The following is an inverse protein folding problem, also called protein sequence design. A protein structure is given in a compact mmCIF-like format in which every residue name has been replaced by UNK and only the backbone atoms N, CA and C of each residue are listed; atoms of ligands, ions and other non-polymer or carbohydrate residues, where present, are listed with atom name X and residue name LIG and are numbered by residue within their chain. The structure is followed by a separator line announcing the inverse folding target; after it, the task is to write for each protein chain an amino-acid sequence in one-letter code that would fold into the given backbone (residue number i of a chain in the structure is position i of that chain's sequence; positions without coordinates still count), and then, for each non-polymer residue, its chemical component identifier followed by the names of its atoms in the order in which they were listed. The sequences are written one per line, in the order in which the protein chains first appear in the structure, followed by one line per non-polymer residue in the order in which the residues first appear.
data_IF_674497888820
#
_entry.id   IF_674497888820
#
_cell.length_a   1.000
_cell.length_b   1.000
_cell.length_c   1.000
_cell.angle_alpha   90.00
_cell.angle_beta   90.00
_cell.angle_gamma   90.00
#
_symmetry.space_group_name_H-M   'P 1'
#
loop_
_entity.id
_entity.type
_entity.pdbx_description
1 polymer ?
#
# COMPACT_ATOMS: atom_id res chain seq x y z
N UNK A 1 -27.11 16.36 4.65
CA UNK A 1 -25.84 15.35 4.83
C UNK A 1 -25.20 14.38 3.55
N UNK A 2 -24.90 14.72 3.09
CA UNK A 2 -24.37 14.10 1.89
C UNK A 2 -23.38 12.82 2.34
N UNK A 3 -23.89 11.40 2.07
CA UNK A 3 -23.50 9.98 2.42
C UNK A 3 -22.48 9.98 1.72
N UNK A 4 -20.99 10.21 2.50
CA UNK A 4 -19.75 10.13 1.90
C UNK A 4 -19.55 8.69 1.48
N UNK A 5 -18.88 7.91 0.12
CA UNK A 5 -19.08 6.88 -0.50
C UNK A 5 -17.49 6.64 -0.57
N UNK A 6 -16.87 5.90 0.42
CA UNK A 6 -15.56 5.67 0.09
C UNK A 6 -14.85 4.78 -0.76
N UNK A 7 -13.38 4.69 -1.80
CA UNK A 7 -13.83 3.44 -2.79
C UNK A 7 -13.28 2.28 -2.11
N UNK A 8 -13.95 1.27 -2.60
CA UNK A 8 -14.09 0.14 -2.30
C UNK A 8 -12.16 -0.65 -1.62
N UNK A 9 -10.89 -0.01 -2.37
CA UNK A 9 -10.46 -0.13 -2.16
C UNK A 9 -9.30 -0.04 -1.05
N UNK A 10 -9.91 1.13 -0.22
CA UNK A 10 -9.88 1.70 0.92
C UNK A 10 -10.23 0.72 2.39
N UNK A 11 -11.25 -0.07 2.12
CA UNK A 11 -11.48 -0.68 3.21
C UNK A 11 -11.31 -2.18 3.18
N UNK A 12 -10.30 -2.37 2.41
CA UNK A 12 -9.53 -3.59 2.15
C UNK A 12 -7.91 -3.55 2.47
N UNK A 13 -7.64 -2.04 2.79
CA UNK A 13 -6.33 -2.14 3.67
C UNK A 13 -6.28 -2.88 4.82
N UNK A 14 -4.97 -3.23 4.56
CA UNK A 14 -4.39 -3.84 5.83
C UNK A 14 -4.29 -2.86 6.95
N UNK A 15 -4.73 -3.37 8.08
CA UNK A 15 -4.41 -2.45 9.53
C UNK A 15 -2.86 -2.15 10.45
N UNK A 16 -2.03 -3.31 9.87
CA UNK A 16 -0.53 -2.98 10.25
C UNK A 16 -0.31 -2.01 9.20
N UNK A 17 0.27 -0.95 9.66
CA UNK A 17 1.57 0.17 8.54
C UNK A 17 2.81 -0.65 8.81
N UNK A 18 3.07 -0.97 7.34
CA UNK A 18 4.67 -2.00 6.99
C UNK A 18 5.24 -0.26 5.82
N UNK A 19 6.84 0.00 6.07
CA UNK A 19 7.09 0.81 5.33
C UNK A 19 8.37 0.14 4.74
N UNK A 20 8.37 -0.10 2.38
CA UNK A 20 9.52 -0.34 2.10
C UNK A 20 10.69 0.13 2.69
N UNK A 21 11.71 -0.61 2.52
CA UNK A 21 13.05 -0.02 2.72
C UNK A 21 13.62 0.24 2.48
N UNK A 22 13.17 0.54 0.90
CA UNK A 22 14.19 1.41 -0.14
C UNK A 22 13.64 2.73 0.13
N UNK A 23 12.46 3.32 -0.02
CA UNK A 23 12.08 4.37 -0.31
C UNK A 23 10.73 4.88 0.53
N UNK A 24 10.66 4.57 1.43
CA UNK A 24 9.69 4.85 2.65
C UNK A 24 7.92 5.29 2.35
N UNK A 25 7.69 4.62 1.23
CA UNK A 25 6.13 3.80 0.87
C UNK A 25 5.60 3.02 1.48
N UNK A 26 4.26 3.59 1.80
CA UNK A 26 3.62 2.54 3.44
C UNK A 26 2.90 1.33 2.11
N UNK A 27 2.22 0.43 2.98
CA UNK A 27 1.63 -0.58 2.68
C UNK A 27 0.34 -0.19 2.25
N UNK A 28 0.11 1.37 3.36
CA UNK A 28 -1.37 1.42 3.18
C UNK A 28 -2.08 2.21 1.37
N UNK A 29 -1.15 1.69 0.33
CA UNK A 29 -1.09 2.34 -1.15
C UNK A 29 -2.48 0.99 -1.41
N UNK A 30 -3.77 0.96 -2.32
CA UNK A 30 -4.21 -0.04 -1.78
C UNK A 30 -4.26 -1.00 -2.82
N UNK A 31 -3.02 -0.59 -3.96
CA UNK A 31 -2.27 -1.86 -4.94
C UNK A 31 -0.98 -2.07 -4.60
N UNK A 32 -0.30 -1.91 -3.45
CA UNK A 32 1.45 -2.17 -3.33
C UNK A 32 1.71 -3.47 -2.74
N UNK A 33 1.98 -4.10 -3.28
CA UNK A 33 2.35 -5.51 -3.11
C UNK A 33 3.67 -5.49 -2.50
N UNK A 34 4.20 -5.83 -1.23
CA UNK A 34 5.80 -6.02 -0.41
C UNK A 34 6.10 -7.50 -0.87
N UNK A 35 7.17 -7.80 -1.19
CA UNK A 35 8.01 -9.01 -0.84
C UNK A 35 8.21 -9.36 0.19
N UNK A 36 9.17 -10.40 0.80
CA UNK A 36 9.36 -11.15 1.82
C UNK A 36 10.32 -9.99 2.25
N UNK A 37 10.97 -9.69 1.87
CA UNK A 37 12.39 -9.29 2.27
C UNK A 37 11.91 -7.18 2.76
N UNK A 38 10.33 -6.90 2.84
CA UNK A 38 9.80 -5.54 2.84
C UNK A 38 9.64 -4.72 2.01
N UNK A 39 10.72 -4.83 0.60
CA UNK A 39 10.80 -4.12 -0.58
C UNK A 39 9.50 -4.01 -1.42
N UNK A 40 8.92 -2.75 -1.65
CA UNK A 40 7.68 -2.81 -2.38
C UNK A 40 7.55 -2.89 -4.00
N UNK A 41 6.49 -3.41 -4.60
CA UNK A 41 6.71 -3.53 -5.66
C UNK A 41 6.80 -2.57 -7.29
N UNK A 42 6.79 -1.49 -6.31
CA UNK A 42 7.52 -0.17 -7.70
C UNK A 42 9.21 -0.27 -7.57
N UNK A 43 9.63 -0.74 -6.29
CA UNK A 43 10.86 -0.71 -6.40
C UNK A 43 11.33 -1.76 -7.12
N UNK A 44 10.46 -3.06 -7.05
CA UNK A 44 10.91 -4.56 -7.71
C UNK A 44 11.13 -3.91 -8.96
N UNK A 45 9.96 -3.54 -9.68
CA UNK A 45 9.91 -3.30 -10.96
C UNK A 45 10.69 -1.49 -11.54
N UNK A 46 11.03 -0.85 -10.85
CA UNK A 46 12.30 -0.25 -11.54
C UNK A 46 13.56 -0.70 -12.08
N UNK A 47 13.58 -1.04 -13.29
CA UNK A 47 14.61 -1.20 -13.88
C UNK A 47 16.02 0.34 -14.09
#
# INVERSE_FOLDING_TARGET
MTKKTFEKQITSLPKEVAFCKKCSMSNQRPRIIFDNHGVCSACINTA
#
